data_IF_972625615844
#
_entry.id   IF_972625615844
#
_cell.length_a   1.000
_cell.length_b   1.000
_cell.length_c   1.000
_cell.angle_alpha   90.00
_cell.angle_beta   90.00
_cell.angle_gamma   90.00
#
_symmetry.space_group_name_H-M   'P 1'
#
loop_
_entity.id
_entity.type
_entity.pdbx_description
1 polymer ?
#
# COMPACT_ATOMS: atom_id res chain seq x y z
N UNK A 1 53.96 31.32 2.88
CA UNK A 1 54.30 29.40 2.58
C UNK A 1 54.85 28.75 3.71
N UNK A 2 53.46 27.72 3.98
CA UNK A 2 52.89 26.45 3.09
C UNK A 2 51.34 26.19 3.64
N UNK A 3 50.58 26.47 2.54
CA UNK A 3 49.58 25.70 2.19
C UNK A 3 49.35 24.04 2.74
N UNK A 4 48.28 23.62 3.50
CA UNK A 4 48.25 22.23 3.37
C UNK A 4 46.68 22.07 2.56
N UNK A 5 47.10 20.88 1.82
CA UNK A 5 46.40 20.65 0.27
C UNK A 5 44.79 19.73 0.81
N UNK A 6 43.71 20.08 0.36
CA UNK A 6 42.84 19.85 0.65
C UNK A 6 43.17 18.42 -0.45
N UNK A 7 42.55 17.47 0.77
CA UNK A 7 42.80 16.12 0.06
C UNK A 7 41.68 14.98 -0.10
N UNK A 8 40.59 15.03 -1.06
CA UNK A 8 39.10 14.55 -1.32
C UNK A 8 39.53 13.32 -0.78
N UNK A 9 38.33 12.56 -0.04
CA UNK A 9 37.94 11.54 0.26
C UNK A 9 36.83 10.35 -0.73
N UNK A 10 37.63 9.28 -1.08
CA UNK A 10 36.32 9.13 -2.03
C UNK A 10 34.99 8.67 -1.64
N UNK A 11 33.80 9.34 -2.04
CA UNK A 11 32.57 8.45 -2.21
C UNK A 11 32.62 7.21 -2.47
N UNK A 12 32.71 6.46 -1.77
CA UNK A 12 31.87 5.19 -2.15
C UNK A 12 30.84 5.49 -1.89
N UNK A 13 29.92 5.38 -2.70
CA UNK A 13 27.89 5.54 -1.71
C UNK A 13 27.62 4.37 -1.81
N UNK A 14 28.16 3.63 -1.38
CA UNK A 14 27.53 2.01 -0.74
C UNK A 14 26.22 2.54 0.38
N UNK A 15 25.33 2.25 -0.44
CA UNK A 15 23.82 2.62 -0.26
C UNK A 15 23.98 1.58 1.18
N UNK A 16 24.11 1.75 2.28
CA UNK A 16 24.10 1.00 3.32
C UNK A 16 22.81 0.69 3.94
N UNK A 17 22.21 -0.67 2.98
CA UNK A 17 21.15 -1.50 3.28
C UNK A 17 21.45 -1.94 4.49
N UNK A 18 21.49 -1.09 6.43
CA UNK A 18 21.92 -1.62 7.32
C UNK A 18 20.24 -1.50 7.83
N UNK A 19 20.21 -2.80 7.41
CA UNK A 19 18.88 -3.72 8.48
C UNK A 19 19.46 -3.86 9.87
N UNK A 20 19.72 -3.14 10.64
CA UNK A 20 20.13 -3.62 11.97
C UNK A 20 19.50 -4.92 12.80
N UNK A 21 20.03 -5.50 13.61
CA UNK A 21 19.86 -7.06 14.30
C UNK A 21 18.10 -7.22 14.63
N UNK A 22 17.65 -5.35 14.95
CA UNK A 22 16.50 -5.27 15.25
C UNK A 22 15.54 -4.83 14.33
N UNK A 23 15.91 -4.95 13.08
CA UNK A 23 14.88 -4.70 12.44
C UNK A 23 13.85 -5.77 12.11
N UNK A 24 12.70 -5.98 12.09
CA UNK A 24 11.53 -7.02 12.32
C UNK A 24 11.76 -7.22 10.88
N UNK A 25 11.55 -8.44 10.36
CA UNK A 25 11.11 -8.88 8.78
C UNK A 25 9.52 -9.11 8.71
N UNK A 26 9.60 -8.69 7.21
CA UNK A 26 7.70 -8.67 6.66
C UNK A 26 7.41 -10.09 7.02
N UNK A 27 7.77 -11.14 7.14
CA UNK A 27 7.29 -12.54 7.78
C UNK A 27 6.85 -12.10 9.45
N UNK A 28 7.86 -11.47 10.22
CA UNK A 28 7.36 -11.15 11.82
C UNK A 28 6.51 -9.96 11.65
N UNK A 29 6.11 -8.89 10.55
CA UNK A 29 5.27 -7.97 11.21
C UNK A 29 3.80 -8.55 10.43
N UNK A 30 4.03 -9.69 9.34
CA UNK A 30 2.78 -10.33 8.56
C UNK A 30 1.86 -10.95 10.06
N UNK A 31 2.95 -11.69 10.95
CA UNK A 31 2.30 -12.93 12.01
C UNK A 31 2.06 -12.04 13.27
N UNK A 32 2.76 -10.82 13.27
CA UNK A 32 1.93 -9.55 14.65
C UNK A 32 0.86 -9.36 14.04
N UNK A 33 0.73 -8.94 12.71
CA UNK A 33 -0.82 -8.30 12.37
C UNK A 33 -2.33 -9.51 12.51
N UNK A 34 -1.33 -10.42 12.02
CA UNK A 34 -2.01 -11.35 11.74
C UNK A 34 -2.81 -11.51 13.47
N UNK A 35 -2.06 -11.94 14.17
CA UNK A 35 -1.97 -12.23 16.04
C UNK A 35 -3.11 -11.29 16.46
N UNK A 36 -3.28 -9.84 16.21
CA UNK A 36 -3.99 -9.14 16.55
C UNK A 36 -5.44 -8.98 15.96
N UNK A 37 -5.27 -9.69 14.35
CA UNK A 37 -6.97 -9.55 13.74
C UNK A 37 -7.34 -10.72 14.74
N UNK A 38 -6.72 -11.78 15.46
CA UNK A 38 -7.87 -13.05 16.12
C UNK A 38 -8.21 -11.89 17.46
N UNK A 39 -7.65 -11.36 17.69
CA UNK A 39 -8.41 -10.86 18.76
C UNK A 39 -9.08 -9.23 18.43
N UNK A 40 -9.45 -8.63 17.29
CA UNK A 40 -9.95 -7.70 16.75
C UNK A 40 -10.50 -8.45 14.82
N UNK A 41 -11.48 -9.02 14.73
CA UNK A 41 -10.99 -9.48 13.62
C UNK A 41 -11.68 -8.16 12.44
N UNK A 42 -12.56 -7.25 13.02
CA UNK A 42 -13.12 -6.42 12.42
C UNK A 42 -12.16 -4.69 12.40
N UNK A 43 -10.91 -4.39 12.89
CA UNK A 43 -10.04 -3.76 12.55
C UNK A 43 -9.07 -3.60 11.55
N UNK A 44 -10.01 -2.54 10.90
CA UNK A 44 -9.85 -2.02 9.22
C UNK A 44 -8.58 -1.43 8.28
N UNK A 45 -7.63 -0.94 9.68
CA UNK A 45 -6.58 -0.61 10.04
C UNK A 45 -5.23 -1.80 9.71
N UNK A 46 -5.86 -3.00 10.70
CA UNK A 46 -4.76 -4.49 10.83
C UNK A 46 -5.19 -4.68 9.30
N UNK A 47 -6.47 -5.35 8.66
CA UNK A 47 -6.66 -6.03 7.38
C UNK A 47 -5.66 -4.86 6.50
N UNK A 48 -5.82 -3.65 6.16
CA UNK A 48 -5.46 -2.86 5.34
C UNK A 48 -3.69 -2.90 5.54
N UNK A 49 -3.15 -2.95 6.79
CA UNK A 49 -1.97 -2.88 6.93
C UNK A 49 -1.43 -4.28 6.21
N UNK A 50 -2.07 -5.93 6.68
CA UNK A 50 -1.69 -6.78 6.17
C UNK A 50 -1.75 -6.81 4.91
N UNK A 51 -2.62 -6.27 4.16
CA UNK A 51 -2.34 -6.32 2.74
C UNK A 51 -1.40 -5.72 2.05
N UNK A 52 -1.07 -4.44 2.98
CA UNK A 52 0.21 -3.52 2.18
C UNK A 52 1.47 -4.51 2.62
N UNK A 53 1.70 -5.65 3.76
CA UNK A 53 2.79 -6.17 3.72
C UNK A 53 2.97 -7.44 2.59
N UNK A 54 1.74 -7.69 1.85
CA UNK A 54 1.75 -8.35 1.14
C UNK A 54 2.09 -7.95 -0.19
N UNK A 55 1.69 -6.68 -0.28
CA UNK A 55 2.16 -5.83 -1.32
C UNK A 55 3.64 -5.53 -1.99
N UNK A 56 3.85 -5.02 -0.32
CA UNK A 56 5.17 -4.58 -0.48
C UNK A 56 6.15 -5.62 -0.76
N UNK A 57 5.95 -7.04 -0.40
CA UNK A 57 6.66 -8.59 -0.78
C UNK A 57 6.42 -8.56 -1.95
N UNK A 58 5.33 -8.01 -3.15
CA UNK A 58 5.46 -8.34 -4.38
C UNK A 58 4.44 -9.56 -4.48
N UNK A 59 3.66 -10.25 -3.54
CA UNK A 59 2.79 -10.97 -3.81
C UNK A 59 1.13 -9.76 -4.04
N UNK A 60 0.82 -9.79 -5.08
CA UNK A 60 -0.16 -8.73 -5.07
C UNK A 60 -1.09 -9.26 -5.56
N UNK A 61 -1.08 -10.73 -6.01
CA UNK A 61 -2.59 -11.74 -5.83
C UNK A 61 -3.29 -11.46 -4.63
N UNK A 62 -2.24 -12.12 -3.20
CA UNK A 62 -2.70 -12.01 -2.47
C UNK A 62 -2.71 -10.71 -1.64
N UNK A 63 -2.31 -9.62 -2.06
CA UNK A 63 -2.89 -8.02 -1.76
C UNK A 63 -4.35 -7.91 -1.94
N UNK A 64 -4.23 -7.70 -3.59
CA UNK A 64 -5.34 -7.48 -4.15
C UNK A 64 -6.86 -8.35 -3.08
N UNK A 65 -6.21 -9.53 -2.83
CA UNK A 65 -7.58 -10.40 -2.66
C UNK A 65 -8.14 -9.70 -0.51
N UNK A 66 -7.25 -9.51 -0.19
CA UNK A 66 -7.60 -8.71 0.99
C UNK A 66 -7.59 -7.49 1.01
N UNK A 67 -7.61 -6.87 0.12
CA UNK A 67 -8.33 -4.88 -0.15
C UNK A 67 -9.77 -6.07 -0.47
N UNK A 68 -9.95 -6.59 -0.99
CA UNK A 68 -11.03 -6.82 -1.89
C UNK A 68 -12.13 -6.83 -0.61
N UNK A 69 -11.76 -8.19 -0.06
CA UNK A 69 -12.20 -9.03 1.29
C UNK A 69 -12.69 -7.32 2.28
N UNK A 70 -11.66 -6.19 2.20
CA UNK A 70 -11.94 -4.94 3.23
C UNK A 70 -13.17 -4.60 3.07
N UNK A 71 -12.71 -4.23 1.51
CA UNK A 71 -13.98 -3.10 1.07
C UNK A 71 -15.37 -4.35 1.00
N UNK A 72 -15.70 -5.32 1.12
CA UNK A 72 -16.90 -5.88 0.85
C UNK A 72 -17.75 -6.37 2.79
N UNK A 73 -16.52 -5.89 3.53
CA UNK A 73 -16.79 -6.36 4.74
C UNK A 73 -17.66 -5.25 5.43
N UNK A 74 -17.82 -3.95 4.80
CA UNK A 74 -18.36 -2.64 5.29
C UNK A 74 -18.96 -1.81 3.95
N UNK A 75 -19.78 -2.49 3.66
CA UNK A 75 -20.93 -2.26 2.36
C UNK A 75 -21.69 -0.81 2.53
N UNK A 76 -22.31 -0.46 3.74
CA UNK A 76 -22.22 1.02 4.00
C UNK A 76 -21.53 1.93 4.16
N UNK A 77 -20.28 1.51 4.77
CA UNK A 77 -19.32 2.37 4.97
C UNK A 77 -17.64 1.85 4.32
N UNK A 78 -17.54 1.10 3.21
CA UNK A 78 -16.19 0.85 3.01
C UNK A 78 -14.87 1.58 3.49
N UNK A 79 -13.30 0.87 3.65
CA UNK A 79 -12.22 1.27 3.82
C UNK A 79 -12.13 2.04 2.60
N UNK A 80 -12.06 3.18 2.43
CA UNK A 80 -11.53 4.11 1.03
C UNK A 80 -10.36 4.06 0.68
N UNK A 81 -9.20 4.16 1.20
CA UNK A 81 -7.72 3.80 1.05
C UNK A 81 -7.74 1.98 0.19
N UNK A 82 -8.32 1.42 0.68
CA UNK A 82 -8.46 0.00 -0.08
C UNK A 82 -8.18 0.04 -1.60
N UNK A 83 -9.56 0.72 -2.11
CA UNK A 83 -9.94 1.01 -3.61
C UNK A 83 -8.79 1.19 -4.40
N UNK A 84 -7.98 2.56 -3.38
CA UNK A 84 -6.79 3.12 -4.36
C UNK A 84 -5.47 2.03 -4.41
N UNK A 85 -5.30 1.41 -3.66
CA UNK A 85 -4.48 0.68 -3.33
C UNK A 85 -4.52 -0.84 -3.88
N UNK A 86 -6.15 -1.25 -4.37
CA UNK A 86 -6.10 -2.54 -5.04
C UNK A 86 -6.39 -2.47 -6.45
N UNK A 87 -6.36 -1.01 -6.77
CA UNK A 87 -6.47 -0.45 -8.15
C UNK A 87 -5.00 -0.68 -8.72
N UNK A 88 -3.94 0.22 -7.90
CA UNK A 88 -2.85 0.32 -8.23
C UNK A 88 -2.29 -1.12 -8.42
N UNK A 89 -2.54 -2.10 -7.70
CA UNK A 89 -1.98 -3.84 -7.42
C UNK A 89 -2.55 -4.30 -8.64
N UNK A 90 -3.61 -4.10 -8.94
CA UNK A 90 -4.43 -4.88 -10.59
C UNK A 90 -3.63 -3.92 -11.76
N UNK A 91 -3.32 -2.56 -11.81
CA UNK A 91 -2.61 -2.32 -13.04
C UNK A 91 -1.46 -2.51 -12.88
N UNK A 92 -0.23 -2.90 -11.95
CA UNK A 92 0.67 -3.74 -11.81
C UNK A 92 0.62 -5.00 -12.45
N UNK A 93 -0.50 -5.65 -12.25
CA UNK A 93 -0.90 -6.98 -12.39
C UNK A 93 -1.52 -7.43 -14.00
N UNK A 94 -1.14 -6.02 -14.44
CA UNK A 94 -2.44 -5.90 -15.82
C UNK A 94 -3.54 -6.33 -15.95
N UNK A 95 -3.87 -6.41 -14.95
CA UNK A 95 -5.39 -6.40 -14.73
C UNK A 95 -6.62 -5.08 -14.88
N UNK A 96 -6.21 -4.34 -15.82
CA UNK A 96 -6.71 -3.03 -16.30
C UNK A 96 -8.33 -2.63 -16.07
N UNK A 97 -8.92 -3.66 -16.45
CA UNK A 97 -10.69 -3.50 -16.62
C UNK A 97 -11.27 -3.77 -15.39
N UNK A 98 -10.21 -4.64 -13.95
CA UNK A 98 -10.54 -4.48 -12.95
C UNK A 98 -10.36 -3.36 -12.03
N UNK A 99 -9.59 -3.11 -12.10
CA UNK A 99 -8.50 -2.19 -11.63
C UNK A 99 -9.88 -0.72 -11.70
N UNK A 100 -9.87 -0.74 -13.20
CA UNK A 100 -11.48 0.40 -13.77
C UNK A 100 -12.32 0.68 -13.28
N UNK A 101 -13.11 -0.58 -12.70
CA UNK A 101 -14.54 -1.35 -12.43
C UNK A 101 -13.51 -0.78 -10.45
N UNK A 102 -12.78 -1.56 -10.17
CA UNK A 102 -12.32 -0.82 -8.47
C UNK A 102 -12.31 0.44 -8.26
N UNK A 103 -11.96 1.61 -9.38
CA UNK A 103 -11.44 3.09 -9.18
C UNK A 103 -12.97 3.64 -8.95
N UNK A 104 -14.01 2.98 -10.26
CA UNK A 104 -15.27 3.73 -10.06
C UNK A 104 -16.25 3.48 -9.10
N UNK A 105 -16.10 2.52 -8.57
CA UNK A 105 -16.66 2.26 -6.58
C UNK A 105 -15.99 3.03 -6.00
N UNK A 106 -14.50 3.12 -6.23
CA UNK A 106 -13.92 3.57 -4.35
C UNK A 106 -14.32 5.38 -4.84
N UNK A 107 -14.55 5.67 -5.84
CA UNK A 107 -14.86 7.30 -6.42
C UNK A 107 -16.32 7.31 -5.67
N UNK A 108 -17.14 6.61 -5.98
CA UNK A 108 -19.02 6.80 -5.14
C UNK A 108 -18.37 6.52 -4.04
N UNK A 109 -17.55 5.46 -3.36
CA UNK A 109 -17.64 5.47 -2.06
C UNK A 109 -16.84 6.68 -1.02
N UNK A 110 -15.24 6.99 -1.86
CA UNK A 110 -15.25 8.70 -1.02
C UNK A 110 -16.17 9.60 -1.56
N UNK A 111 -16.56 9.87 -2.35
CA UNK A 111 -17.72 11.15 -2.47
C UNK A 111 -19.03 10.94 -1.08
N UNK A 112 -19.21 9.81 -1.41
CA UNK A 112 -20.44 9.04 -0.37
C UNK A 112 -19.73 9.87 1.62
N UNK A 113 -18.07 9.18 1.54
CA UNK A 113 -17.77 9.70 2.45
C UNK A 113 -17.09 11.15 3.06
N UNK A 114 -17.32 11.74 1.67
CA UNK A 114 -16.38 13.31 2.01
C UNK A 114 -14.79 12.98 1.88
N UNK A 115 -14.54 12.27 1.36
CA UNK A 115 -13.05 11.74 1.56
C UNK A 115 -12.33 12.68 0.34
N UNK A 116 -12.54 13.72 -0.24
CA UNK A 116 -12.35 14.34 -1.71
C UNK A 116 -10.58 14.31 -2.31
N UNK A 117 -9.89 13.51 -1.57
CA UNK A 117 -8.64 13.71 -1.93
C UNK A 117 -8.50 12.45 -1.70
N UNK A 118 -8.59 11.21 -1.27
CA UNK A 118 -8.83 10.03 -1.65
C UNK A 118 -9.43 9.92 -3.15
N UNK A 119 -10.60 10.67 -3.28
CA UNK A 119 -11.63 10.58 -4.49
C UNK A 119 -10.64 11.44 -5.52
N UNK A 120 -9.88 12.36 -5.50
CA UNK A 120 -9.30 12.71 -6.71
C UNK A 120 -8.22 11.95 -7.15
N UNK A 121 -7.20 11.24 -6.22
CA UNK A 121 -6.46 10.28 -6.29
C UNK A 121 -6.66 9.17 -7.49
N UNK A 122 -7.94 8.47 -7.24
CA UNK A 122 -8.99 7.48 -8.17
C UNK A 122 -9.05 8.05 -8.97
N UNK A 123 -9.79 9.31 -9.66
CA UNK A 123 -10.15 9.83 -10.82
C UNK A 123 -8.74 9.92 -11.23
N UNK A 124 -7.80 11.03 -11.22
CA UNK A 124 -6.67 10.66 -11.34
C UNK A 124 -6.04 9.53 -12.16
N UNK A 125 -5.94 8.08 -11.60
CA UNK A 125 -5.41 7.19 -12.13
C UNK A 125 -6.50 6.29 -12.71
N UNK A 126 -8.02 6.51 -12.60
CA UNK A 126 -8.82 5.89 -13.56
C UNK A 126 -8.35 6.74 -15.07
N UNK A 127 -8.48 7.95 -15.07
CA UNK A 127 -8.08 8.88 -16.67
C UNK A 127 -6.62 8.68 -17.37
N UNK A 128 -6.08 8.06 -16.28
CA UNK A 128 -4.75 7.54 -17.04
C UNK A 128 -4.94 5.97 -17.36
N UNK A 129 -6.00 5.19 -17.38
CA UNK A 129 -6.01 4.21 -17.62
C UNK A 129 -7.18 3.70 -18.62
N UNK A 130 -7.63 5.07 -19.50
CA UNK A 130 -8.86 5.27 -20.25
C UNK A 130 -7.89 5.88 -21.76
#
# INVERSE_FOLDING_TARGET
MTALPVGTWPVERKRLQRKGPYAMTPQQRREQIEAMLREDPHDDFLRYGLAMEYASAGDLETAVRHLQELIALKPEKPYVPAFLMAAQSLVKLGRAGEAMATLRHGIEAAGKQNELHAQGEMQSLLESLE
#
